data_IF_230272515084
#
_entry.id   IF_230272515084
#
_cell.length_a   1.000
_cell.length_b   1.000
_cell.length_c   1.000
_cell.angle_alpha   90.00
_cell.angle_beta   90.00
_cell.angle_gamma   90.00
#
_symmetry.space_group_name_H-M   'P 1'
#
loop_
_entity.id
_entity.type
_entity.pdbx_description
1 polymer ?
#
# COMPACT_ATOMS: atom_id res chain seq x y z
N UNK A 1 16.94 18.73 28.89
CA UNK A 1 16.54 17.20 29.22
C UNK A 1 17.52 17.35 29.94
N UNK A 2 17.04 16.40 30.86
CA UNK A 2 17.38 16.42 32.16
C UNK A 2 19.05 16.17 32.57
N UNK A 3 19.57 15.60 31.60
CA UNK A 3 20.85 15.25 31.72
C UNK A 3 22.13 16.21 30.58
N UNK A 4 21.25 17.43 30.26
CA UNK A 4 21.67 19.12 29.75
C UNK A 4 21.97 19.79 30.90
N UNK A 5 20.78 19.52 31.78
CA UNK A 5 20.55 20.66 32.56
C UNK A 5 21.40 20.03 33.88
N UNK A 6 22.15 19.05 34.29
CA UNK A 6 22.63 18.80 35.46
C UNK A 6 24.45 18.89 34.81
N UNK A 7 24.67 18.56 33.54
CA UNK A 7 26.00 18.99 33.12
C UNK A 7 26.34 20.82 32.84
N UNK A 8 25.37 21.40 32.61
CA UNK A 8 25.41 22.80 33.03
C UNK A 8 25.47 23.28 33.96
N UNK A 9 25.06 22.58 34.92
CA UNK A 9 25.07 22.93 36.74
C UNK A 9 26.60 22.67 36.74
N UNK A 10 27.08 22.12 36.70
CA UNK A 10 28.33 21.04 37.02
C UNK A 10 29.40 22.08 36.42
N UNK A 11 29.69 22.93 34.80
CA UNK A 11 30.42 23.29 34.42
C UNK A 11 30.52 24.87 34.98
N UNK A 12 29.28 25.30 35.60
CA UNK A 12 28.96 26.68 35.86
C UNK A 12 29.51 26.59 37.33
N UNK A 13 29.82 25.45 38.09
CA UNK A 13 30.16 25.62 39.46
C UNK A 13 31.63 25.26 39.38
N UNK A 14 31.77 24.79 38.19
CA UNK A 14 33.46 24.11 38.47
C UNK A 14 34.44 24.88 38.43
N UNK A 15 34.46 26.19 37.72
CA UNK A 15 35.34 27.05 37.14
C UNK A 15 36.46 27.65 37.75
N UNK A 16 35.75 28.06 39.03
CA UNK A 16 36.86 29.10 39.86
C UNK A 16 38.14 28.48 40.45
N UNK A 17 38.69 27.29 39.96
CA UNK A 17 39.26 26.97 40.84
C UNK A 17 40.50 26.30 38.98
N UNK A 18 40.95 27.06 38.49
CA UNK A 18 42.08 27.03 37.39
C UNK A 18 41.97 26.79 36.19
N UNK A 19 42.90 26.95 35.16
CA UNK A 19 43.38 26.47 33.51
C UNK A 19 41.88 26.70 32.33
N UNK A 20 41.85 27.76 31.94
CA UNK A 20 41.47 28.60 30.99
C UNK A 20 41.57 27.25 29.93
N UNK A 21 43.06 26.60 29.47
CA UNK A 21 43.14 25.42 28.88
C UNK A 21 42.16 23.85 28.71
N UNK A 22 41.90 23.57 29.96
CA UNK A 22 40.56 22.76 30.22
C UNK A 22 39.39 22.85 29.39
N UNK A 23 39.02 24.01 29.71
CA UNK A 23 37.76 24.64 29.37
C UNK A 23 37.44 24.51 28.15
N UNK A 24 38.66 24.64 27.42
CA UNK A 24 39.03 25.07 25.76
C UNK A 24 38.52 23.19 25.11
N UNK A 25 39.22 22.37 26.20
CA UNK A 25 38.98 20.86 25.77
C UNK A 25 37.75 20.58 26.27
N UNK A 26 36.92 20.37 27.31
CA UNK A 26 35.51 20.02 27.94
C UNK A 26 34.94 20.68 26.23
N UNK A 27 34.93 22.11 25.69
CA UNK A 27 33.80 23.43 25.18
C UNK A 27 34.24 22.00 23.21
N UNK A 28 35.12 21.35 22.89
CA UNK A 28 35.53 20.95 21.77
C UNK A 28 34.30 19.18 21.60
N UNK A 29 34.96 19.23 23.15
CA UNK A 29 33.98 17.49 23.39
C UNK A 29 33.05 17.57 23.52
N UNK A 30 32.17 19.09 23.75
CA UNK A 30 30.83 19.26 23.53
C UNK A 30 30.37 19.24 22.29
N UNK A 31 31.38 20.15 21.68
CA UNK A 31 30.95 20.34 20.42
C UNK A 31 30.77 19.35 19.25
N UNK A 32 31.47 18.22 19.44
CA UNK A 32 31.49 16.54 18.70
C UNK A 32 30.08 15.85 19.18
N UNK A 33 29.98 15.97 20.52
CA UNK A 33 28.64 15.25 20.66
C UNK A 33 27.96 15.96 20.33
N UNK A 34 27.82 16.89 20.58
CA UNK A 34 26.21 17.79 20.08
C UNK A 34 26.39 17.45 18.26
N UNK A 35 27.28 17.74 17.72
CA UNK A 35 27.66 16.90 16.23
C UNK A 35 27.25 15.69 16.25
N UNK A 36 27.27 14.61 17.10
CA UNK A 36 27.02 13.44 16.28
C UNK A 36 25.59 12.82 16.91
N UNK A 37 24.73 13.93 18.18
CA UNK A 37 23.57 13.70 18.21
C UNK A 37 22.81 14.23 17.29
N UNK A 38 23.02 15.67 16.41
CA UNK A 38 22.22 15.89 15.52
C UNK A 38 22.41 15.08 14.06
N UNK A 39 23.56 14.35 13.82
CA UNK A 39 23.47 13.41 12.76
C UNK A 39 22.62 11.99 13.04
N UNK A 40 22.69 11.68 14.51
CA UNK A 40 22.31 10.60 15.20
C UNK A 40 20.48 10.98 14.94
N UNK A 41 19.77 12.28 15.21
CA UNK A 41 18.61 12.30 14.66
C UNK A 41 18.11 12.72 13.38
N UNK A 42 18.66 13.14 12.42
CA UNK A 42 18.78 13.18 11.55
C UNK A 42 19.11 11.63 10.18
N UNK A 43 19.59 10.82 11.18
CA UNK A 43 19.66 9.81 10.67
C UNK A 43 18.43 8.54 11.24
N UNK A 44 17.73 9.21 12.23
CA UNK A 44 16.87 8.32 12.57
C UNK A 44 15.44 8.96 11.85
N UNK A 45 15.05 10.22 11.22
CA UNK A 45 14.21 10.71 10.14
C UNK A 45 14.16 10.28 8.76
N UNK A 46 15.66 10.13 8.11
CA UNK A 46 15.68 9.33 7.31
C UNK A 46 15.15 8.11 7.39
N UNK A 47 15.81 7.18 8.09
CA UNK A 47 15.30 5.93 8.60
C UNK A 47 13.67 6.13 8.42
N UNK A 48 12.95 6.53 9.35
CA UNK A 48 11.55 6.66 9.35
C UNK A 48 10.78 6.86 7.90
N UNK A 49 11.65 8.16 6.89
CA UNK A 49 10.94 8.34 5.86
C UNK A 49 11.34 7.15 4.92
N UNK A 50 12.44 6.51 5.10
CA UNK A 50 12.81 5.25 3.94
C UNK A 50 11.42 3.95 4.23
N UNK A 51 11.32 3.88 5.88
CA UNK A 51 10.47 2.81 6.15
C UNK A 51 9.15 3.31 5.41
N UNK A 52 8.44 4.54 5.58
CA UNK A 52 7.38 4.82 4.70
C UNK A 52 7.32 4.63 3.65
N UNK A 53 8.20 4.94 2.76
CA UNK A 53 8.19 4.73 1.55
C UNK A 53 8.42 3.51 0.75
N UNK A 54 9.03 2.60 1.51
CA UNK A 54 9.20 1.10 1.85
C UNK A 54 7.39 0.32 1.73
N UNK A 55 6.87 1.03 2.97
CA UNK A 55 5.52 0.52 3.16
C UNK A 55 4.52 0.50 1.86
N UNK A 56 4.96 1.94 1.57
CA UNK A 56 3.95 2.76 -0.12
C UNK A 56 4.22 1.38 -0.85
N UNK A 57 5.59 1.36 -1.01
CA UNK A 57 6.33 0.03 -2.06
C UNK A 57 5.33 -1.04 -2.23
N UNK A 58 5.82 -1.73 -1.01
CA UNK A 58 4.88 -2.91 -0.85
C UNK A 58 3.36 -2.92 -0.98
N UNK A 59 2.63 -1.73 -0.38
CA UNK A 59 1.09 -1.26 -0.86
C UNK A 59 0.76 -1.14 -2.13
N UNK A 60 1.58 -0.33 -2.71
CA UNK A 60 1.12 -0.13 -4.21
C UNK A 60 1.69 -1.43 -5.30
N UNK A 61 2.57 -2.75 -4.75
CA UNK A 61 2.91 -3.40 -5.03
C UNK A 61 1.55 -4.81 -4.87
N UNK A 62 1.16 -4.23 -4.06
CA UNK A 62 -0.05 -5.79 -2.88
C UNK A 62 -1.45 -5.28 -3.56
N UNK A 63 -1.42 -3.91 -3.91
CA UNK A 63 -2.14 -3.30 -5.19
C UNK A 63 -2.51 -3.53 -6.29
N UNK A 64 -1.27 -3.42 -6.96
CA UNK A 64 -1.58 -4.05 -8.54
C UNK A 64 -1.43 -5.26 -8.46
N UNK A 65 -1.25 -6.26 -7.70
CA UNK A 65 -1.41 -8.16 -7.89
C UNK A 65 -2.74 -8.14 -7.56
N UNK A 66 -3.59 -7.40 -6.30
CA UNK A 66 -4.98 -7.55 -5.88
C UNK A 66 -6.13 -7.09 -7.19
N UNK A 67 -5.08 -5.96 -7.78
CA UNK A 67 -6.12 -5.44 -9.24
C UNK A 67 -6.22 -6.73 -9.93
N UNK A 68 -4.97 -7.29 -10.19
CA UNK A 68 -4.66 -8.32 -11.49
C UNK A 68 -5.68 -9.20 -11.04
N UNK A 69 -5.77 -10.16 -9.63
CA UNK A 69 -6.70 -11.05 -9.59
C UNK A 69 -8.02 -11.09 -9.96
N UNK A 70 -8.12 -9.50 -9.41
CA UNK A 70 -9.69 -8.78 -9.46
C UNK A 70 -10.05 -8.47 -10.53
N UNK A 71 -9.50 -8.55 -11.66
CA UNK A 71 -9.78 -8.58 -13.02
C UNK A 71 -10.23 -10.00 -13.70
N UNK A 72 -9.68 -10.61 -13.51
CA UNK A 72 -9.34 -11.69 -14.01
C UNK A 72 -10.69 -12.47 -13.21
N UNK A 73 -11.09 -12.23 -11.79
CA UNK A 73 -11.94 -12.81 -11.14
C UNK A 73 -13.58 -12.59 -12.11
N UNK A 74 -13.55 -11.11 -11.84
CA UNK A 74 -14.61 -10.04 -12.32
C UNK A 74 -14.73 -10.52 -13.80
N UNK A 75 -13.86 -11.03 -14.46
CA UNK A 75 -14.28 -11.74 -15.64
C UNK A 75 -14.64 -13.33 -15.80
N UNK A 76 -14.75 -14.05 -14.92
CA UNK A 76 -14.74 -15.33 -15.06
C UNK A 76 -15.99 -15.47 -14.20
N UNK A 77 -16.57 -14.75 -12.99
CA UNK A 77 -17.63 -14.80 -11.65
C UNK A 77 -18.75 -14.60 -13.18
N UNK A 78 -19.13 -14.18 -13.66
CA UNK A 78 -20.64 -13.69 -14.60
C UNK A 78 -20.70 -14.94 -15.85
N UNK A 79 -19.43 -15.35 -15.93
CA UNK A 79 -19.13 -16.12 -17.40
C UNK A 79 -19.48 -17.91 -16.46
N UNK A 80 -18.74 -18.05 -15.71
CA UNK A 80 -19.41 -18.89 -14.03
C UNK A 80 -20.63 -18.88 -13.71
N UNK A 81 -20.98 -17.90 -13.18
CA UNK A 81 -22.25 -17.90 -13.01
C UNK A 81 -23.56 -18.08 -14.51
N UNK A 82 -23.34 -17.82 -15.71
CA UNK A 82 -23.90 -17.96 -16.55
C UNK A 82 -24.26 -19.62 -17.60
N UNK A 83 -22.95 -19.88 -17.62
CA UNK A 83 -22.33 -21.26 -17.59
C UNK A 83 -23.39 -22.10 -16.27
N UNK A 84 -23.32 -21.95 -15.00
CA UNK A 84 -23.73 -22.58 -14.13
C UNK A 84 -25.42 -22.55 -14.24
N UNK A 85 -25.89 -21.70 -14.42
CA UNK A 85 -27.21 -21.13 -14.30
C UNK A 85 -28.34 -22.16 -15.81
N UNK A 86 -26.99 -22.04 -16.70
CA UNK A 86 -27.62 -22.70 -18.18
C UNK A 86 -27.50 -23.85 -18.20
N UNK A 87 -26.20 -24.72 -17.57
CA UNK A 87 -26.62 -25.95 -17.03
C UNK A 87 -27.16 -26.47 -16.03
N UNK A 88 -27.68 -25.70 -15.49
CA UNK A 88 -28.71 -26.33 -14.35
C UNK A 88 -30.38 -25.86 -15.05
N UNK A 89 -30.47 -24.81 -16.18
CA UNK A 89 -31.68 -24.89 -16.36
C UNK A 89 -31.85 -25.25 -18.26
N UNK A 90 -30.86 -25.81 -18.61
CA UNK A 90 -30.86 -26.18 -20.05
C UNK A 90 -32.15 -26.93 -20.89
N UNK A 91 -32.74 -27.84 -19.41
CA UNK A 91 -33.78 -28.60 -19.98
C UNK A 91 -35.21 -27.56 -20.00
N UNK A 92 -35.24 -26.69 -18.79
CA UNK A 92 -36.00 -25.71 -18.92
C UNK A 92 -36.39 -24.88 -19.94
N UNK A 93 -35.64 -24.51 -20.62
CA UNK A 93 -35.23 -23.22 -21.26
C UNK A 93 -35.71 -23.72 -22.92
N UNK A 94 -35.00 -25.43 -23.06
CA UNK A 94 -35.34 -26.00 -23.99
C UNK A 94 -36.69 -26.50 -24.38
N UNK A 95 -37.50 -26.68 -23.13
CA UNK A 95 -39.06 -27.18 -22.76
C UNK A 95 -39.38 -25.61 -23.20
N UNK A 96 -39.65 -24.93 -23.67
CA UNK A 96 -39.91 -23.31 -23.11
C UNK A 96 -40.53 -22.88 -24.63
N UNK A 97 -39.17 -23.04 -25.04
CA UNK A 97 -38.58 -22.24 -26.78
C UNK A 97 -38.71 -23.47 -27.96
N UNK A 98 -39.14 -24.84 -27.26
CA UNK A 98 -39.87 -25.68 -28.35
C UNK A 98 -38.68 -26.27 -29.21
N UNK A 99 -37.62 -25.45 -29.58
CA UNK A 99 -36.75 -25.98 -30.99
C UNK A 99 -35.49 -25.41 -30.37
N UNK A 100 -34.31 -26.74 -29.80
CA UNK A 100 -33.28 -26.49 -29.13
C UNK A 100 -31.87 -25.37 -29.72
N UNK A 101 -32.42 -25.22 -31.04
CA UNK A 101 -31.12 -23.83 -31.69
C UNK A 101 -31.94 -22.63 -30.54
N UNK A 102 -33.04 -22.15 -30.63
CA UNK A 102 -33.35 -20.41 -30.03
C UNK A 102 -33.24 -20.71 -29.13
N UNK A 103 -32.93 -22.03 -27.83
CA UNK A 103 -32.54 -21.91 -26.48
C UNK A 103 -31.12 -21.37 -26.71
N UNK A 104 -30.07 -22.25 -27.40
CA UNK A 104 -28.76 -21.91 -27.27
C UNK A 104 -29.05 -20.60 -27.83
N UNK A 105 -29.20 -20.20 -28.37
CA UNK A 105 -29.12 -18.94 -29.43
C UNK A 105 -29.02 -17.69 -28.54
N UNK A 106 -30.45 -18.16 -27.50
CA UNK A 106 -30.87 -17.07 -26.32
C UNK A 106 -30.07 -17.00 -24.96
N UNK A 107 -29.23 -18.30 -24.72
CA UNK A 107 -27.94 -18.22 -24.16
C UNK A 107 -27.12 -17.44 -24.64
N UNK A 108 -26.21 -17.48 -25.81
CA UNK A 108 -25.19 -16.66 -26.28
C UNK A 108 -25.77 -15.40 -25.89
N UNK A 109 -26.72 -15.15 -26.36
CA UNK A 109 -27.01 -13.37 -26.11
C UNK A 109 -26.94 -12.88 -25.26
N UNK A 110 -27.36 -13.32 -24.18
CA UNK A 110 -27.62 -12.70 -22.68
C UNK A 110 -26.09 -13.12 -22.37
N UNK A 111 -25.04 -14.11 -22.62
CA UNK A 111 -23.98 -14.37 -22.27
C UNK A 111 -23.30 -13.12 -23.04
N UNK A 112 -22.81 -12.48 -24.13
CA UNK A 112 -22.57 -11.66 -24.76
C UNK A 112 -22.90 -9.98 -24.29
N UNK A 113 -24.46 -9.94 -24.33
CA UNK A 113 -24.98 -8.83 -23.07
C UNK A 113 -24.28 -8.68 -21.74
N UNK A 114 -24.25 -9.58 -21.09
CA UNK A 114 -23.57 -9.92 -19.71
C UNK A 114 -21.81 -9.13 -19.94
N UNK A 115 -21.09 -9.62 -20.80
CA UNK A 115 -19.75 -9.29 -20.86
C UNK A 115 -19.60 -7.89 -21.48
N UNK A 116 -20.71 -7.57 -22.12
CA UNK A 116 -20.41 -6.27 -22.56
C UNK A 116 -20.48 -5.11 -21.43
N UNK A 117 -21.39 -5.08 -20.62
CA UNK A 117 -21.86 -4.50 -19.42
C UNK A 117 -21.24 -4.56 -18.84
N UNK A 118 -20.70 -5.28 -18.68
CA UNK A 118 -19.15 -5.75 -17.64
C UNK A 118 -18.09 -4.81 -18.27
N UNK A 119 -17.44 -5.11 -19.31
CA UNK A 119 -16.50 -4.55 -19.97
C UNK A 119 -17.17 -3.25 -20.06
N UNK A 120 -18.22 -2.21 -20.44
CA UNK A 120 -18.35 -1.17 -20.40
C UNK A 120 -18.19 -0.10 -19.09
N UNK A 121 -18.41 -1.30 -17.94
CA UNK A 121 -18.49 -0.88 -16.45
C UNK A 121 -16.71 -0.22 -16.61
N UNK A 122 -16.27 -1.67 -16.72
CA UNK A 122 -14.80 -1.52 -16.25
C UNK A 122 -13.98 -0.67 -16.67
N UNK A 123 -14.26 -0.08 -18.13
CA UNK A 123 -14.22 1.50 -19.01
C UNK A 123 -14.17 2.66 -18.16
N UNK A 124 -15.59 2.81 -17.83
CA UNK A 124 -15.91 3.90 -17.15
C UNK A 124 -15.61 3.87 -15.98
N UNK A 125 -14.73 2.92 -14.87
CA UNK A 125 -14.63 3.14 -13.65
C UNK A 125 -12.85 3.11 -14.08
N UNK A 126 -12.18 2.96 -14.45
CA UNK A 126 -10.68 3.38 -15.11
C UNK A 126 -9.69 2.23 -15.00
N UNK A 127 -10.32 1.17 -14.60
CA UNK A 127 -9.57 0.19 -14.36
C UNK A 127 -8.63 -0.76 -15.66
N UNK A 128 -9.89 -0.44 -16.69
CA UNK A 128 -8.63 -0.72 -18.09
C UNK A 128 -8.09 0.55 -18.89
#
# INVERSE_FOLDING_TARGET
>A
GAQRDVFQALITHGIHLQQADMTLYYRDVYDHIVRQYETADSLRDLLTSAMDVYLSTVSNRLNQTTKALTVIASLFLPLSFLTGFYGMNFAYLVGVLETPTNAFLVGIATMLIATFIQLYLFRRRGWL
#
